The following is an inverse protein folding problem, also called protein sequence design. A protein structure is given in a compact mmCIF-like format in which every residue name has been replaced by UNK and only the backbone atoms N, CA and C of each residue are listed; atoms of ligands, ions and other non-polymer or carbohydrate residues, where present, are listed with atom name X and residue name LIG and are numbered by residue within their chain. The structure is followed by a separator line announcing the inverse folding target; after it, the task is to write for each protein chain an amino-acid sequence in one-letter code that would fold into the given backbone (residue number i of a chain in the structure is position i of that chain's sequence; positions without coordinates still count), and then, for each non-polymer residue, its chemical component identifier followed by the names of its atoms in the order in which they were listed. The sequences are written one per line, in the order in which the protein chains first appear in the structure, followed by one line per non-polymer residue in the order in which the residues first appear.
data_IF_204492570017
#
_entry.id   IF_204492570017
#
_cell.length_a   1.000
_cell.length_b   1.000
_cell.length_c   1.000
_cell.angle_alpha   90.00
_cell.angle_beta   90.00
_cell.angle_gamma   90.00
#
_symmetry.space_group_name_H-M   'P 1'
#
loop_
_entity.id
_entity.type
_entity.pdbx_description
1 polymer ?
#
# COMPACT_ATOMS: atom_id res chain seq x y z
N UNK A 1 52.85 34.57 -40.08
CA UNK A 1 51.49 33.93 -40.08
C UNK A 1 51.71 32.87 -38.41
N UNK A 2 50.72 33.14 -37.89
CA UNK A 2 49.58 32.59 -37.33
C UNK A 2 49.48 31.24 -37.37
N UNK A 3 48.47 30.33 -36.03
CA UNK A 3 47.68 30.32 -34.95
C UNK A 3 47.97 29.23 -34.04
N UNK A 4 48.07 30.00 -33.39
CA UNK A 4 46.27 29.24 -32.05
C UNK A 4 46.25 27.58 -31.88
N UNK A 5 45.82 27.36 -30.87
CA UNK A 5 45.18 26.52 -30.07
C UNK A 5 44.79 24.98 -30.42
N UNK A 6 45.18 23.85 -29.33
CA UNK A 6 44.27 23.43 -28.57
C UNK A 6 43.70 21.99 -28.69
N UNK A 7 43.71 21.27 -27.42
CA UNK A 7 42.39 20.22 -26.93
C UNK A 7 42.43 19.10 -27.42
N UNK A 8 42.15 18.17 -26.30
CA UNK A 8 41.64 16.48 -26.90
C UNK A 8 42.27 15.81 -27.14
N UNK A 9 42.27 14.52 -26.22
CA UNK A 9 41.14 14.24 -25.24
C UNK A 9 41.37 12.89 -24.43
N UNK A 10 40.70 12.87 -23.20
CA UNK A 10 40.37 11.98 -22.89
C UNK A 10 40.65 10.67 -22.78
N UNK A 11 40.93 9.81 -21.56
CA UNK A 11 40.30 8.83 -21.21
C UNK A 11 39.74 8.84 -19.97
N UNK A 12 38.42 9.49 -19.59
CA UNK A 12 38.28 9.56 -18.23
C UNK A 12 37.62 8.20 -18.00
N UNK A 13 38.46 6.73 -17.06
CA UNK A 13 37.50 5.76 -16.73
C UNK A 13 36.02 6.06 -16.52
N UNK A 14 35.12 5.90 -17.24
CA UNK A 14 33.80 5.67 -16.57
C UNK A 14 33.50 5.01 -15.47
N UNK A 15 33.98 5.57 -14.51
CA UNK A 15 33.05 4.94 -13.51
C UNK A 15 31.18 4.87 -13.29
N UNK A 16 31.11 4.22 -13.68
CA UNK A 16 29.45 3.24 -14.06
C UNK A 16 29.17 3.56 -12.66
N UNK A 17 28.20 4.44 -12.23
CA UNK A 17 27.80 4.97 -11.25
C UNK A 17 26.74 3.08 -10.70
N UNK A 18 27.38 3.09 -9.92
CA UNK A 18 26.99 2.06 -8.75
C UNK A 18 25.38 2.43 -8.30
N UNK A 19 24.28 1.65 -9.25
CA UNK A 19 23.21 2.71 -8.81
C UNK A 19 22.50 1.64 -7.36
N UNK A 20 22.37 2.87 -6.05
CA UNK A 20 21.64 2.29 -4.64
C UNK A 20 20.97 1.29 -5.40
N UNK A 21 20.85 0.23 -5.21
CA UNK A 21 19.39 -0.43 -4.90
C UNK A 21 19.40 -0.48 -3.55
N UNK A 22 18.54 0.84 -3.37
CA UNK A 22 17.93 0.63 -2.09
C UNK A 22 16.91 -0.03 -1.68
N UNK A 23 17.10 -0.98 -0.57
CA UNK A 23 16.03 -1.48 0.17
C UNK A 23 14.60 -0.64 -0.03
N UNK A 24 13.57 -0.74 -0.27
CA UNK A 24 12.41 0.39 0.07
C UNK A 24 12.40 0.39 1.45
N UNK A 25 12.87 1.90 2.15
CA UNK A 25 12.71 1.93 3.44
C UNK A 25 11.62 1.47 3.90
N UNK A 26 11.32 1.00 4.81
CA UNK A 26 10.09 1.26 5.89
C UNK A 26 9.13 2.60 5.75
N UNK A 27 7.89 2.64 5.66
CA UNK A 27 6.61 3.08 5.49
C UNK A 27 6.62 3.60 7.23
N UNK A 28 6.87 4.23 8.19
CA UNK A 28 6.21 4.51 9.57
C UNK A 28 4.83 5.80 9.60
N UNK A 29 5.38 6.19 8.32
CA UNK A 29 4.49 7.57 7.95
C UNK A 29 2.94 6.41 7.85
N UNK A 30 2.77 5.50 7.14
CA UNK A 30 1.67 4.92 7.00
C UNK A 30 1.18 3.92 8.05
N UNK A 31 1.57 3.88 8.69
CA UNK A 31 1.53 3.01 9.97
C UNK A 31 0.38 2.62 10.63
N UNK A 32 0.13 4.60 10.95
CA UNK A 32 -0.90 4.94 11.92
C UNK A 32 -2.55 4.45 11.09
N UNK A 33 -2.13 4.91 9.89
CA UNK A 33 -3.12 4.42 8.59
C UNK A 33 -3.40 3.14 8.67
N UNK A 34 -2.44 1.84 8.57
CA UNK A 34 -2.95 0.83 8.72
C UNK A 34 -3.26 0.35 9.82
N UNK A 35 -3.01 0.85 10.87
CA UNK A 35 -3.51 0.42 11.98
C UNK A 35 -5.22 0.70 12.29
N UNK A 36 -5.34 1.92 12.05
CA UNK A 36 -6.51 2.10 11.64
C UNK A 36 -7.86 1.53 10.62
N UNK A 37 -7.39 0.78 9.90
CA UNK A 37 -7.93 -0.11 8.85
C UNK A 37 -7.57 -1.47 9.69
N UNK A 38 -6.94 -1.73 10.47
CA UNK A 38 -7.39 -2.91 10.93
C UNK A 38 -7.97 -2.86 12.22
N UNK A 39 -8.22 -1.68 13.10
CA UNK A 39 -8.85 -1.86 14.19
C UNK A 39 -10.34 -1.52 13.41
N UNK A 40 -10.47 -0.65 12.12
CA UNK A 40 -11.72 -0.53 11.74
C UNK A 40 -12.76 -1.88 11.07
N UNK A 41 -11.72 -3.08 10.82
CA UNK A 41 -12.27 -4.35 10.66
C UNK A 41 -12.07 -4.88 11.47
N UNK A 42 -12.49 -4.66 13.13
CA UNK A 42 -11.64 -5.75 14.16
C UNK A 42 -10.41 -6.51 13.75
N UNK A 43 -9.81 -6.74 12.71
CA UNK A 43 -8.62 -7.33 12.30
C UNK A 43 -7.71 -8.35 13.08
N UNK A 44 -7.34 -9.16 12.93
CA UNK A 44 -5.89 -9.72 13.68
C UNK A 44 -4.76 -8.79 13.57
N UNK A 45 -4.56 -8.26 12.06
CA UNK A 45 -3.60 -7.83 11.26
C UNK A 45 -4.07 -7.22 10.08
N UNK A 46 -2.94 -6.01 9.58
CA UNK A 46 -3.40 -5.37 8.21
C UNK A 46 -2.14 -4.78 8.07
N UNK A 47 -1.76 -4.85 6.57
CA UNK A 47 -0.17 -4.24 6.05
C UNK A 47 -0.93 -3.99 4.80
N UNK A 48 0.17 -2.82 4.06
CA UNK A 48 0.62 -2.24 2.82
C UNK A 48 1.75 -2.56 2.46
N UNK A 49 1.86 -3.11 1.19
CA UNK A 49 2.50 -2.86 0.32
C UNK A 49 2.58 -2.31 -0.98
N UNK A 50 4.40 -1.74 -1.10
CA UNK A 50 4.73 -1.02 -2.30
C UNK A 50 4.64 -1.83 -3.47
N UNK A 51 4.55 -1.38 -4.67
CA UNK A 51 5.46 -1.94 -5.77
C UNK A 51 7.00 -1.46 -6.12
N UNK A 52 7.40 -2.63 -5.99
CA UNK A 52 9.11 -1.97 -6.34
C UNK A 52 9.55 -2.60 -7.63
N UNK A 53 10.89 -2.45 -7.61
CA UNK A 53 11.64 -2.80 -9.00
C UNK A 53 10.71 -2.82 -10.17
N UNK A 54 10.30 -1.82 -10.78
CA UNK A 54 9.90 -1.33 -11.86
C UNK A 54 8.41 -1.99 -12.37
N UNK A 55 7.96 -2.53 -10.94
CA UNK A 55 6.91 -3.22 -11.16
C UNK A 55 6.80 -4.66 -11.25
N UNK A 56 7.92 -5.50 -10.68
CA UNK A 56 8.28 -6.66 -10.45
C UNK A 56 7.97 -7.82 -9.09
N UNK A 57 7.88 -6.75 -8.12
CA UNK A 57 8.07 -6.88 -6.98
C UNK A 57 6.92 -6.29 -5.52
N UNK A 58 6.75 -6.88 -4.64
CA UNK A 58 6.06 -5.79 -3.71
C UNK A 58 7.02 -5.90 -2.63
N UNK A 59 7.39 -4.76 -2.14
CA UNK A 59 7.75 -4.30 -0.50
C UNK A 59 6.63 -4.01 0.81
N UNK A 60 6.60 -4.93 1.58
CA UNK A 60 5.72 -4.72 2.62
C UNK A 60 6.41 -3.52 3.35
N UNK A 61 5.98 -1.97 3.38
CA UNK A 61 6.23 -1.14 4.20
C UNK A 61 5.70 -0.71 5.22
N UNK A 62 4.29 -0.75 5.47
CA UNK A 62 3.98 -0.78 6.91
C UNK A 62 2.94 -1.91 7.58
N UNK A 63 2.69 -2.32 8.46
CA UNK A 63 1.90 -3.35 9.18
C UNK A 63 1.67 -3.01 10.32
N UNK A 64 0.72 -3.98 11.29
CA UNK A 64 -0.10 -3.57 12.40
C UNK A 64 -0.66 -4.91 13.14
N UNK A 65 -0.59 -5.33 13.98
CA UNK A 65 -0.65 -6.51 14.43
C UNK A 65 0.00 -8.00 14.05
N UNK A 66 -0.67 -9.65 14.26
CA UNK A 66 -0.18 -10.29 14.38
C UNK A 66 1.09 -10.62 13.05
N UNK A 67 2.07 -10.71 13.10
CA UNK A 67 3.10 -11.22 12.14
C UNK A 67 3.47 -9.54 11.49
N UNK A 68 3.63 -8.40 12.49
CA UNK A 68 3.61 -7.27 11.65
C UNK A 68 5.05 -6.87 11.90
N UNK A 69 5.79 -6.84 12.52
CA UNK A 69 7.57 -7.28 12.91
C UNK A 69 8.35 -7.82 12.06
N UNK A 70 7.56 -8.98 11.10
CA UNK A 70 8.43 -9.92 10.69
C UNK A 70 7.88 -9.63 9.10
N UNK A 71 6.92 -9.59 9.01
CA UNK A 71 6.46 -9.02 7.85
C UNK A 71 7.20 -7.48 7.01
N UNK A 72 7.63 -6.32 7.64
CA UNK A 72 8.16 -5.42 7.30
C UNK A 72 9.19 -5.92 6.14
N UNK A 73 9.64 -5.33 5.44
CA UNK A 73 10.50 -5.41 4.63
C UNK A 73 10.65 -6.66 3.51
N UNK A 74 9.46 -8.12 3.78
CA UNK A 74 9.60 -8.85 3.54
C UNK A 74 9.23 -8.36 1.72
N UNK A 75 9.72 -8.94 0.80
CA UNK A 75 9.36 -9.01 -0.36
C UNK A 75 8.71 -10.06 -1.31
N UNK A 76 7.63 -9.86 -2.19
CA UNK A 76 7.09 -11.02 -2.74
C UNK A 76 6.62 -10.41 -4.51
N UNK A 77 7.48 -11.30 -5.14
CA UNK A 77 7.28 -11.39 -6.65
C UNK A 77 5.79 -10.93 -6.79
N UNK A 78 5.57 -10.14 -7.66
CA UNK A 78 3.74 -9.84 -8.78
C UNK A 78 3.34 -11.47 -9.16
N UNK A 79 2.38 -11.81 -9.12
CA UNK A 79 1.90 -12.41 -9.03
C UNK A 79 1.98 -13.90 -7.92
N UNK A 80 2.53 -13.42 -6.87
CA UNK A 80 2.80 -14.54 -6.12
C UNK A 80 1.96 -14.04 -4.23
N UNK A 81 1.14 -14.92 -4.09
CA UNK A 81 1.01 -14.45 -3.12
C UNK A 81 -0.62 -14.19 -3.27
N UNK A 82 -1.54 -13.92 -2.25
CA UNK A 82 -2.89 -13.14 -2.46
C UNK A 82 -2.48 -11.49 -2.90
N UNK A 83 -1.39 -10.79 -2.25
CA UNK A 83 -1.20 -9.59 -2.31
C UNK A 83 -0.48 -9.27 -4.23
N UNK A 84 0.32 -10.48 -4.18
CA UNK A 84 1.17 -10.42 -6.00
C UNK A 84 0.37 -10.84 -6.91
N UNK A 85 -0.98 -12.07 -6.48
CA UNK A 85 -2.21 -11.90 -7.60
C UNK A 85 -2.81 -10.07 -8.00
N UNK A 86 -3.12 -9.63 -7.05
CA UNK A 86 -3.71 -8.43 -6.75
C UNK A 86 -3.04 -7.26 -7.51
N UNK A 87 -1.74 -7.33 -7.30
CA UNK A 87 -0.69 -6.53 -7.86
C UNK A 87 -0.77 -6.67 -9.47
N UNK A 88 -0.66 -8.28 -10.11
CA UNK A 88 -0.64 -8.77 -11.01
C UNK A 88 -2.62 -7.64 -11.61
N UNK A 89 -3.59 -8.08 -11.22
CA UNK A 89 -4.53 -8.22 -12.11
C UNK A 89 -5.34 -6.84 -11.71
N UNK A 90 -4.78 -6.09 -10.75
CA UNK A 90 -5.34 -4.98 -10.11
C UNK A 90 -6.92 -5.06 -9.89
N UNK A 91 -7.25 -6.43 -9.28
CA UNK A 91 -8.49 -6.62 -8.29
C UNK A 91 -8.44 -6.92 -7.61
N UNK A 92 -9.64 -6.31 -6.37
CA UNK A 92 -9.92 -6.58 -4.71
C UNK A 92 -9.86 -7.98 -4.67
N UNK A 93 -10.09 -8.53 -3.58
CA UNK A 93 -10.31 -9.76 -3.16
C UNK A 93 -10.71 -9.95 -1.84
N UNK A 94 -11.84 -10.95 -1.51
CA UNK A 94 -12.26 -11.36 -0.34
C UNK A 94 -11.77 -13.00 -0.20
N UNK A 95 -11.02 -13.54 0.06
CA UNK A 95 -10.96 -14.98 0.52
C UNK A 95 -10.93 -15.55 1.95
N UNK A 96 -12.27 -16.42 2.14
CA UNK A 96 -12.74 -16.72 3.52
C UNK A 96 -12.02 -17.54 3.81
N UNK A 97 -11.41 -18.77 2.94
CA UNK A 97 -10.13 -19.87 3.59
C UNK A 97 -8.65 -19.77 2.78
N UNK A 98 -8.11 -19.25 3.54
CA UNK A 98 -6.65 -19.46 2.78
C UNK A 98 -5.96 -20.91 2.66
N UNK A 99 -6.44 -21.84 3.07
CA UNK A 99 -6.38 -23.19 3.03
C UNK A 99 -6.32 -23.19 1.59
N UNK A 100 -7.70 -23.26 1.39
CA UNK A 100 -8.78 -23.51 -0.05
C UNK A 100 -7.99 -22.68 -1.12
N UNK A 101 -7.20 -21.95 -0.72
CA UNK A 101 -6.78 -21.08 -2.19
C UNK A 101 -5.41 -21.06 -2.49
N UNK A 102 -4.84 -21.83 -3.50
CA UNK A 102 -3.98 -21.86 -4.13
C UNK A 102 -3.18 -20.91 -4.60
N UNK A 103 -3.28 -19.59 -4.28
CA UNK A 103 -2.95 -18.37 -4.57
C UNK A 103 -2.03 -17.74 -3.46
N UNK A 104 -2.31 -18.65 -2.58
CA UNK A 104 -2.15 -17.98 -0.93
C UNK A 104 -0.48 -18.69 -0.48
N UNK A 105 0.41 -17.71 -0.17
CA UNK A 105 1.93 -17.89 -0.09
C UNK A 105 2.02 -18.74 1.25
N UNK A 106 1.59 -19.71 1.45
CA UNK A 106 2.09 -19.88 2.56
C UNK A 106 3.39 -20.30 3.53
N UNK A 107 3.92 -20.26 2.53
CA UNK A 107 5.83 -20.00 2.96
C UNK A 107 6.31 -18.70 3.85
N UNK A 108 5.45 -17.80 3.42
CA UNK A 108 6.09 -16.15 3.90
C UNK A 108 4.82 -16.27 5.03
N UNK A 109 3.52 -16.78 5.04
CA UNK A 109 2.95 -16.79 6.29
C UNK A 109 3.03 -17.31 7.54
N UNK A 110 4.21 -18.55 7.28
CA UNK A 110 4.98 -19.33 7.98
C UNK A 110 5.89 -18.49 8.59
N UNK A 111 6.81 -17.58 7.70
CA UNK A 111 8.13 -17.27 8.05
C UNK A 111 7.64 -15.86 9.46
N UNK A 112 6.15 -15.13 9.13
CA UNK A 112 5.54 -14.07 10.03
C UNK A 112 5.59 -14.59 11.50
N UNK A 113 5.15 -16.48 11.52
CA UNK A 113 4.41 -17.02 12.63
C UNK A 113 3.39 -16.68 12.53
N UNK A 114 2.87 -16.19 11.39
CA UNK A 114 1.50 -16.01 11.53
C UNK A 114 0.21 -15.92 10.46
N UNK A 115 -0.44 -17.27 9.97
CA UNK A 115 -0.72 -18.11 9.28
C UNK A 115 -2.36 -17.10 9.24
N UNK A 116 -3.04 -16.59 8.57
CA UNK A 116 -4.24 -15.94 8.65
C UNK A 116 -5.32 -17.42 8.19
N UNK A 117 -6.50 -17.31 8.71
CA UNK A 117 -7.65 -18.11 7.78
C UNK A 117 -8.12 -17.33 6.66
N UNK A 118 -8.35 -16.26 6.96
CA UNK A 118 -9.44 -15.04 5.76
C UNK A 118 -8.80 -14.08 5.65
N UNK A 119 -8.75 -13.47 4.32
CA UNK A 119 -7.88 -12.27 4.04
C UNK A 119 -8.73 -11.43 2.68
N UNK A 120 -8.52 -9.90 3.18
CA UNK A 120 -9.33 -9.09 2.35
C UNK A 120 -7.96 -8.80 1.73
N UNK A 121 -8.05 -8.33 0.45
CA UNK A 121 -6.93 -7.63 -0.60
C UNK A 121 -7.22 -6.66 -1.34
N UNK A 122 -6.61 -5.51 -1.52
CA UNK A 122 -6.94 -4.25 -2.33
C UNK A 122 -6.16 -3.40 -3.02
N UNK A 123 -6.20 -3.21 -4.07
CA UNK A 123 -5.00 -2.24 -5.09
C UNK A 123 -5.19 -0.86 -4.10
N UNK A 124 -4.06 -0.21 -4.42
CA UNK A 124 -3.60 1.03 -3.71
C UNK A 124 -2.99 1.36 -5.48
N UNK A 125 -4.16 2.64 -5.39
CA UNK A 125 -3.32 3.55 -6.53
C UNK A 125 -3.21 4.81 -6.40
N UNK A 126 -2.73 5.62 -7.22
CA UNK A 126 -2.61 6.82 -7.28
C UNK A 126 -4.21 7.64 -7.46
N UNK A 127 -3.59 8.81 -7.00
CA UNK A 127 -5.16 10.08 -7.89
C UNK A 127 -5.14 10.10 -9.32
N UNK A 128 -3.85 9.84 -10.15
CA UNK A 128 -4.12 9.61 -11.65
C UNK A 128 -4.64 7.92 -12.22
N UNK A 129 -4.64 7.11 -11.01
CA UNK A 129 -4.88 6.06 -10.96
C UNK A 129 -3.39 4.43 -11.78
N UNK A 130 -2.73 4.89 -11.36
CA UNK A 130 -1.54 4.20 -11.32
C UNK A 130 -1.21 3.11 -10.06
N UNK A 131 -1.13 1.85 -10.36
CA UNK A 131 -0.76 0.56 -9.13
C UNK A 131 0.21 0.80 -8.59
N UNK A 132 0.53 1.69 -7.09
CA UNK A 132 1.26 1.51 -6.09
C UNK A 132 1.33 0.18 -5.04
N UNK A 133 0.49 0.13 -4.69
CA UNK A 133 0.49 -1.31 -4.04
C UNK A 133 -0.61 -1.90 -3.64
N UNK A 134 -0.65 -2.97 -2.38
CA UNK A 134 -1.50 -3.76 -1.78
C UNK A 134 -1.88 -3.05 -0.42
N UNK A 135 -3.23 -3.27 -0.12
CA UNK A 135 -3.73 -3.12 1.79
C UNK A 135 -4.42 -4.02 1.38
N UNK A 136 -3.95 -4.97 2.66
CA UNK A 136 -4.36 -6.08 3.09
C UNK A 136 -5.12 -6.48 4.60
N UNK A 137 -6.08 -6.61 4.51
CA UNK A 137 -6.48 -7.28 5.92
C UNK A 137 -6.50 -8.35 6.31
N UNK A 138 -6.27 -8.69 7.53
CA UNK A 138 -6.17 -10.80 7.84
C UNK A 138 -7.09 -10.83 9.09
N UNK A 139 -7.87 -11.61 8.84
CA UNK A 139 -8.75 -12.29 9.99
C UNK A 139 -9.91 -11.54 10.22
N UNK A 140 -10.66 -10.53 8.88
CA UNK A 140 -11.50 -9.51 9.54
C UNK A 140 -12.53 -10.23 10.58
N UNK A 141 -13.01 -9.32 11.36
CA UNK A 141 -14.13 -9.95 12.10
C UNK A 141 -15.51 -9.17 11.60
N UNK A 142 -15.60 -9.20 9.98
CA UNK A 142 -16.70 -9.04 9.40
C UNK A 142 -16.83 -10.24 8.37
N UNK A 143 -18.35 -10.30 7.79
CA UNK A 143 -18.70 -11.19 7.08
C UNK A 143 -18.38 -10.66 5.85
N UNK A 144 -17.75 -11.50 5.35
CA UNK A 144 -16.61 -11.99 3.61
C UNK A 144 -17.65 -12.45 2.80
N UNK A 145 -19.49 -12.74 3.04
CA UNK A 145 -20.43 -12.84 2.62
C UNK A 145 -20.54 -11.86 1.20
N UNK A 146 -20.67 -10.40 2.13
CA UNK A 146 -21.13 -9.45 1.00
C UNK A 146 -19.60 -8.56 0.65
N UNK A 147 -20.46 -7.76 -0.28
CA UNK A 147 -19.40 -6.58 -1.04
C UNK A 147 -18.94 -5.67 -0.45
N UNK A 148 -19.57 -5.54 0.56
CA UNK A 148 -19.01 -4.19 1.48
C UNK A 148 -17.68 -3.82 2.15
N UNK A 149 -17.23 -5.17 2.54
CA UNK A 149 -16.28 -4.64 3.37
C UNK A 149 -15.10 -4.63 2.57
N UNK A 150 -14.97 -5.01 0.88
CA UNK A 150 -13.92 -4.55 -0.20
C UNK A 150 -14.41 -2.82 -0.32
N UNK A 151 -15.60 -3.06 -0.31
CA UNK A 151 -15.74 -1.33 -0.69
C UNK A 151 -15.39 -0.49 0.43
N UNK A 152 -15.59 -0.70 1.47
CA UNK A 152 -14.63 -0.33 2.94
C UNK A 152 -13.09 -0.21 2.67
N UNK A 153 -12.76 -1.43 2.75
CA UNK A 153 -11.24 -1.41 2.66
C UNK A 153 -10.77 -0.57 0.91
N UNK A 154 -11.07 -0.92 -0.06
CA UNK A 154 -10.94 0.16 -1.25
C UNK A 154 -11.30 1.66 -0.97
N UNK A 155 -11.96 2.42 -0.60
CA UNK A 155 -12.24 3.53 0.31
C UNK A 155 -10.82 3.98 0.94
N UNK A 156 -10.58 2.92 1.75
CA UNK A 156 -9.02 2.86 2.74
C UNK A 156 -8.06 3.32 2.06
N UNK A 157 -7.97 2.27 0.98
CA UNK A 157 -6.68 2.49 -0.32
C UNK A 157 -6.64 3.35 -0.85
N UNK A 158 -7.66 4.08 -1.18
CA UNK A 158 -7.26 5.28 -1.80
C UNK A 158 -7.45 6.27 -0.74
N UNK A 159 -7.69 6.74 0.11
CA UNK A 159 -6.62 7.51 1.15
C UNK A 159 -5.34 7.12 1.46
N UNK A 160 -5.04 5.67 1.33
CA UNK A 160 -3.28 5.85 1.24
C UNK A 160 -2.56 5.85 -0.01
N UNK A 161 -3.27 5.94 -1.06
CA UNK A 161 -3.26 6.29 -2.78
C UNK A 161 -2.83 7.90 -2.27
N UNK A 162 -3.53 8.52 -1.83
CA UNK A 162 -3.19 10.09 -1.47
C UNK A 162 -2.10 10.44 -0.94
N UNK A 163 -2.42 9.14 0.46
CA UNK A 163 -1.14 9.87 1.01
C UNK A 163 0.66 9.35 0.46
N UNK A 164 0.33 8.56 -0.23
CA UNK A 164 1.70 8.43 -0.83
C UNK A 164 2.20 8.91 -2.18
N UNK A 165 0.57 9.92 -2.53
CA UNK A 165 1.14 10.66 -3.77
C UNK A 165 1.83 12.29 -3.07
N UNK A 166 1.57 12.88 -1.98
CA UNK A 166 2.02 13.76 -1.21
C UNK A 166 3.86 13.35 -1.23
N UNK A 167 3.89 12.04 -0.72
CA UNK A 167 5.84 11.69 -0.44
C UNK A 167 6.42 11.73 -2.14
N UNK A 168 5.73 11.84 -3.19
CA UNK A 168 6.65 11.57 -4.21
C UNK A 168 6.47 13.06 -5.09
N UNK A 169 5.91 14.12 -5.10
CA UNK A 169 6.08 15.57 -5.59
C UNK A 169 4.68 16.32 -5.45
N UNK A 170 5.17 17.71 -5.62
CA UNK A 170 4.38 18.94 -5.52
C UNK A 170 3.04 18.78 -5.07
N UNK A 171 2.22 19.57 -4.10
CA UNK A 171 1.37 19.32 -3.38
C UNK A 171 0.60 20.54 -4.39
N UNK A 172 -0.65 19.49 -4.51
CA UNK A 172 -1.65 19.64 -4.91
C UNK A 172 -2.87 19.81 -4.13
N UNK A 173 -3.17 20.53 -3.03
CA UNK A 173 -4.65 20.56 -2.39
C UNK A 173 -5.83 19.73 -2.56
N UNK A 174 -6.30 18.76 -3.06
CA UNK A 174 -7.60 18.13 -3.19
C UNK A 174 -8.16 18.60 -1.97
N UNK A 175 -9.26 18.92 -2.07
CA UNK A 175 -10.39 19.29 -1.04
C UNK A 175 -11.03 18.66 -0.88
N UNK A 176 -11.87 18.92 0.88
CA UNK A 176 -12.62 17.77 1.65
C UNK A 176 -13.93 17.30 0.78
N UNK A 177 -14.00 18.50 -0.08
CA UNK A 177 -15.61 18.02 -0.87
C UNK A 177 -15.45 16.91 -1.87
N UNK A 178 -14.22 16.96 -2.56
CA UNK A 178 -14.10 16.13 -3.83
C UNK A 178 -14.21 14.59 -2.74
N UNK A 179 -13.48 14.65 -1.84
CA UNK A 179 -13.45 13.02 -1.13
C UNK A 179 -14.55 13.12 -1.10
N UNK A 180 -15.67 13.65 0.03
CA UNK A 180 -16.99 13.80 0.07
C UNK A 180 -17.61 13.22 -1.38
N UNK A 181 -17.48 13.48 -2.04
CA UNK A 181 -18.13 13.42 -3.39
C UNK A 181 -18.27 11.99 -4.00
N UNK A 182 -16.55 11.29 -3.57
CA UNK A 182 -16.25 9.93 -4.24
C UNK A 182 -17.36 9.10 -2.95
N UNK A 183 -17.77 9.22 -2.26
CA UNK A 183 -18.67 8.44 -1.23
C UNK A 183 -19.97 7.97 -1.10
N UNK A 184 -20.36 9.21 -2.29
CA UNK A 184 -21.64 9.99 -1.98
C UNK A 184 -22.76 8.29 -3.03
N UNK A 185 -21.79 7.26 -3.47
CA UNK A 185 -22.26 6.60 -4.35
C UNK A 185 -22.44 5.23 -3.88
N UNK A 186 -22.15 4.67 -2.39
CA UNK A 186 -22.25 3.80 -1.48
C UNK A 186 -23.40 4.11 -0.77
N UNK A 187 -23.91 3.08 -0.90
CA UNK A 187 -25.08 2.83 0.64
C UNK A 187 -24.48 2.57 2.21
N UNK A 188 -24.13 3.45 2.72
CA UNK A 188 -23.45 3.32 3.84
C UNK A 188 -24.51 3.56 4.81
N UNK A 189 -24.76 2.10 5.14
CA UNK A 189 -25.77 2.39 6.30
C UNK A 189 -25.55 2.28 8.35
N UNK A 190 -24.24 3.32 8.27
CA UNK A 190 -23.42 3.85 9.39
C UNK A 190 -22.74 5.07 9.09
N UNK A 191 -23.23 5.73 8.78
CA UNK A 191 -21.77 7.01 8.25
C UNK A 191 -21.31 7.90 9.46
N UNK A 192 -21.64 7.19 10.52
CA UNK A 192 -20.78 7.54 11.34
C UNK A 192 -19.11 6.81 11.91
N UNK A 193 -19.00 5.87 11.81
CA UNK A 193 -17.55 5.16 12.10
C UNK A 193 -16.58 5.07 11.05
N UNK A 194 -17.75 5.03 10.03
CA UNK A 194 -16.81 5.81 8.51
C UNK A 194 -16.16 7.05 8.58
N UNK A 195 -17.19 7.41 8.95
CA UNK A 195 -16.60 9.44 9.08
C UNK A 195 -15.67 9.59 10.38
N UNK A 196 -16.03 9.00 11.07
CA UNK A 196 -14.67 8.99 12.95
C UNK A 196 -13.04 8.11 12.18
N UNK A 197 -13.23 7.49 11.44
CA UNK A 197 -12.09 6.57 10.82
C UNK A 197 -11.57 7.79 9.88
N UNK A 198 -12.29 7.96 8.92
CA UNK A 198 -11.61 9.21 7.57
C UNK A 198 -11.19 10.61 8.59
N UNK A 199 -11.99 11.41 9.64
CA UNK A 199 -11.62 12.17 10.68
C UNK A 199 -10.86 11.71 11.17
N UNK A 200 -10.09 10.76 11.77
CA UNK A 200 -9.05 10.25 12.67
C UNK A 200 -7.46 10.34 11.65
N UNK A 201 -7.55 9.69 10.46
CA UNK A 201 -6.63 9.62 9.34
C UNK A 201 -6.57 11.51 8.42
N UNK A 202 -7.64 12.30 8.55
CA UNK A 202 -7.74 13.97 7.99
C UNK A 202 -6.82 14.11 9.56
N UNK A 203 -7.17 14.44 10.77
CA UNK A 203 -6.51 14.79 12.26
C UNK A 203 -4.97 14.25 11.55
N UNK A 204 -4.38 13.36 11.86
CA UNK A 204 -3.28 12.97 11.81
C UNK A 204 -2.52 13.45 10.70
N UNK A 205 -3.41 14.06 9.64
CA UNK A 205 -2.79 14.55 8.12
C UNK A 205 -2.60 15.82 8.78
N UNK A 206 -3.53 16.74 9.91
CA UNK A 206 -3.82 17.98 10.45
C UNK A 206 -2.64 18.66 11.59
N UNK A 207 -2.49 17.56 12.49
CA UNK A 207 -1.49 17.44 13.21
C UNK A 207 -0.39 17.57 12.98
N UNK A 208 0.87 17.59 12.15
CA UNK A 208 2.24 17.91 12.01
C UNK A 208 2.52 19.22 11.87
N UNK A 209 1.92 20.43 12.14
CA UNK A 209 2.02 21.67 11.42
C UNK A 209 2.06 22.23 13.10
N UNK A 210 3.28 21.87 13.84
CA UNK A 210 3.96 22.26 15.31
C UNK A 210 4.96 22.60 15.54
#
# INVERSE_FOLDING_TARGET
MSGVNHSGASNRRESAGRRDNGAMETRPDLLPAVAAVRDLFGAAAASCALVADAGDRLTFVAASGAGADRILGVELPVGRGIAGWVAMTDQAIAVRDVASDTRFARDVAEATEYVPRSVLAVPVSSGQGDMLGVLEVLDPATDLGSGWPLAVLGTCASLVGLLLDRSQGTAERLRPAELAAGLADGDFRSTQHAAEVLSAVAEHLRGRRG
#
